data_IF_804785001365
#
_entry.id   IF_804785001365
#
_cell.length_a   1.000
_cell.length_b   1.000
_cell.length_c   1.000
_cell.angle_alpha   90.00
_cell.angle_beta   90.00
_cell.angle_gamma   90.00
#
_symmetry.space_group_name_H-M   'P 1'
#
loop_
_entity.id
_entity.type
_entity.pdbx_description
1 polymer ?
#
# COMPACT_ATOMS: atom_id res chain seq x y z
N UNK A 1 -16.01 11.06 5.59
CA UNK A 1 -14.50 12.19 6.14
C UNK A 1 -14.92 13.47 6.17
N UNK A 2 -14.92 14.46 7.12
CA UNK A 2 -14.61 15.87 6.15
C UNK A 2 -13.44 16.60 5.86
N UNK A 3 -13.37 17.26 4.71
CA UNK A 3 -12.64 17.57 4.13
C UNK A 3 -11.73 18.85 5.05
N UNK A 4 -11.09 18.42 5.94
CA UNK A 4 -10.11 19.61 7.08
C UNK A 4 -9.35 20.38 5.90
N UNK A 5 -8.77 21.56 5.64
CA UNK A 5 -8.32 22.43 5.10
C UNK A 5 -6.38 21.77 5.63
N UNK A 6 -5.35 21.62 4.78
CA UNK A 6 -4.43 21.45 5.17
C UNK A 6 -3.82 22.68 4.81
N UNK A 7 -3.00 22.95 6.81
CA UNK A 7 -2.50 24.67 6.78
C UNK A 7 -1.32 24.79 7.00
N UNK A 8 -0.61 23.67 6.99
CA UNK A 8 0.61 23.35 7.66
C UNK A 8 0.89 21.99 8.47
N UNK A 9 2.16 21.63 8.82
CA UNK A 9 2.92 20.46 8.97
C UNK A 9 2.34 19.87 10.43
N UNK A 10 1.64 20.86 11.52
CA UNK A 10 0.48 20.41 12.53
C UNK A 10 -0.49 19.46 11.63
N UNK A 11 -1.33 20.40 10.78
CA UNK A 11 -2.00 19.86 10.09
C UNK A 11 -1.96 18.41 8.94
N UNK A 12 -0.99 18.41 9.17
CA UNK A 12 -0.87 17.55 8.33
C UNK A 12 -0.67 15.92 8.98
N UNK A 13 0.32 15.96 10.46
CA UNK A 13 0.43 14.77 11.60
C UNK A 13 -0.86 14.76 12.46
N UNK A 14 -1.52 16.03 12.22
CA UNK A 14 -3.02 15.39 12.93
C UNK A 14 -4.20 14.32 12.44
N UNK A 15 -4.16 14.75 11.09
CA UNK A 15 -4.74 14.27 10.45
C UNK A 15 -4.42 12.79 9.97
N UNK A 16 -2.86 12.84 9.39
CA UNK A 16 -2.84 11.34 9.25
C UNK A 16 -2.25 10.42 10.21
N UNK A 17 -2.33 11.15 11.74
CA UNK A 17 -2.59 10.04 13.05
C UNK A 17 -3.90 9.72 13.35
N UNK A 18 -4.66 10.45 12.95
CA UNK A 18 -5.72 10.22 13.05
C UNK A 18 -6.54 9.09 11.65
N UNK A 19 -6.18 9.32 10.49
CA UNK A 19 -6.44 8.11 9.29
C UNK A 19 -5.43 6.98 10.18
N UNK A 20 -4.38 7.01 10.79
CA UNK A 20 -3.64 5.93 11.37
C UNK A 20 -4.76 5.38 12.30
N UNK A 21 -5.11 6.11 13.08
CA UNK A 21 -6.59 5.31 14.35
C UNK A 21 -7.25 4.18 13.83
N UNK A 22 -8.27 5.54 12.82
CA UNK A 22 -9.24 4.66 12.09
C UNK A 22 -8.34 4.00 11.11
N UNK A 23 -7.81 4.14 10.10
CA UNK A 23 -7.46 2.21 9.80
C UNK A 23 -7.17 1.23 10.51
N UNK A 24 -6.42 1.50 11.53
CA UNK A 24 -5.74 0.50 12.58
C UNK A 24 -7.14 -0.26 13.56
N UNK A 25 -7.77 0.57 13.58
CA UNK A 25 -9.17 0.13 14.50
C UNK A 25 -9.81 -0.77 13.48
N UNK A 26 -10.15 -0.64 12.58
CA UNK A 26 -11.63 -1.24 11.67
C UNK A 26 -10.96 -2.63 11.16
N UNK A 27 -9.66 -3.09 10.94
CA UNK A 27 -8.79 -4.02 9.92
C UNK A 27 -9.32 -4.58 9.04
N UNK A 28 -10.62 -3.85 8.55
CA UNK A 28 -12.09 -4.42 7.27
C UNK A 28 -12.31 -2.91 7.13
N UNK A 29 -12.24 -2.46 5.79
CA UNK A 29 -12.43 -0.96 5.33
C UNK A 29 -13.36 -1.58 4.36
N UNK A 30 -14.49 -0.69 3.89
CA UNK A 30 -14.98 -0.66 2.97
C UNK A 30 -14.47 -0.43 1.83
N UNK A 31 -14.79 -0.68 0.50
CA UNK A 31 -13.79 -0.62 -0.42
C UNK A 31 -13.60 0.99 -0.93
N UNK A 32 -14.95 1.76 -0.75
CA UNK A 32 -15.19 3.20 -0.79
C UNK A 32 -14.24 3.43 0.57
N UNK A 33 -13.98 3.45 1.66
CA UNK A 33 -13.75 4.26 3.07
C UNK A 33 -12.35 3.30 2.42
N UNK A 34 -11.54 2.69 2.22
CA UNK A 34 -10.85 2.55 1.38
C UNK A 34 -9.94 3.03 0.59
N UNK A 35 -10.55 3.80 -0.22
CA UNK A 35 -10.33 4.78 -1.40
C UNK A 35 -10.60 6.33 -0.76
N UNK A 36 -10.98 6.35 -0.24
CA UNK A 36 -11.25 7.58 0.38
C UNK A 36 -9.89 7.89 1.27
N UNK A 37 -9.75 7.16 1.93
CA UNK A 37 -8.57 7.34 3.19
C UNK A 37 -7.33 6.92 2.27
N UNK A 38 -7.14 6.33 1.41
CA UNK A 38 -6.07 6.24 0.43
C UNK A 38 -5.72 8.08 0.15
N UNK A 39 -6.48 8.10 -0.92
CA UNK A 39 -6.82 9.78 -1.16
C UNK A 39 -6.12 10.62 -0.63
N UNK A 40 -6.48 10.18 1.06
CA UNK A 40 -6.30 11.60 1.81
C UNK A 40 -4.71 11.00 2.20
N UNK A 41 -4.08 9.90 2.54
CA UNK A 41 -2.85 9.56 2.55
C UNK A 41 -2.15 10.48 1.34
N UNK A 42 -2.41 10.37 0.49
CA UNK A 42 -1.86 10.15 -1.09
C UNK A 42 -1.58 12.75 -1.09
N UNK A 43 -3.00 12.63 -0.51
CA UNK A 43 -3.12 13.89 -0.35
C UNK A 43 -1.99 14.69 0.62
N UNK A 44 -1.84 14.25 1.67
CA UNK A 44 -1.19 14.89 2.51
C UNK A 44 0.35 14.94 2.06
N UNK A 45 0.33 13.25 1.32
CA UNK A 45 2.11 13.19 1.47
C UNK A 45 2.43 14.56 0.17
N UNK A 46 1.28 14.79 -0.53
CA UNK A 46 1.74 15.95 -1.47
C UNK A 46 1.90 17.31 -0.97
N UNK A 47 1.48 17.45 -0.19
CA UNK A 47 0.98 18.89 0.77
C UNK A 47 2.41 18.95 1.69
N UNK A 48 2.94 17.73 2.33
CA UNK A 48 3.97 17.60 2.88
C UNK A 48 5.60 17.66 1.94
N UNK A 49 5.41 17.28 0.95
CA UNK A 49 6.17 17.50 -0.01
C UNK A 49 6.50 19.06 -0.63
N UNK A 50 5.31 20.13 -0.81
CA UNK A 50 5.52 21.00 -1.01
C UNK A 50 5.70 22.21 0.36
N UNK A 51 6.07 21.21 1.43
CA UNK A 51 6.80 22.07 2.92
C UNK A 51 8.07 21.76 3.20
N UNK A 52 8.74 20.61 2.72
CA UNK A 52 9.65 19.61 3.22
C UNK A 52 11.27 20.64 3.30
N UNK A 53 11.17 21.51 2.68
CA UNK A 53 12.66 22.21 2.69
C UNK A 53 12.30 23.92 4.14
N UNK A 54 10.87 23.30 4.67
CA UNK A 54 10.62 24.79 5.61
C UNK A 54 10.19 23.94 7.20
N UNK A 55 10.47 22.76 7.05
CA UNK A 55 9.92 22.11 8.33
C UNK A 55 11.22 20.99 8.57
N UNK A 56 11.42 20.79 9.91
CA UNK A 56 12.47 19.75 10.59
C UNK A 56 12.18 18.26 10.49
N UNK A 57 13.56 17.81 9.82
CA UNK A 57 13.68 16.63 9.93
C UNK A 57 12.83 15.64 10.88
N UNK A 58 12.39 16.50 12.33
CA UNK A 58 11.66 15.45 13.12
C UNK A 58 10.03 15.55 12.29
N UNK A 59 9.38 16.79 12.15
CA UNK A 59 8.53 16.64 11.83
C UNK A 59 8.19 15.78 9.96
N UNK A 60 8.94 16.31 9.56
CA UNK A 60 8.80 15.21 8.25
C UNK A 60 9.11 13.61 8.65
N UNK A 61 10.05 13.26 9.59
CA UNK A 61 10.28 11.94 9.77
C UNK A 61 8.87 11.50 10.54
N UNK A 62 8.06 11.84 11.42
CA UNK A 62 6.93 11.73 11.94
C UNK A 62 5.92 12.07 11.06
N UNK A 63 5.45 12.62 9.82
CA UNK A 63 4.41 12.47 9.29
C UNK A 63 4.63 11.73 8.36
N UNK A 64 5.98 11.37 7.43
CA UNK A 64 6.26 10.26 6.86
C UNK A 64 5.78 8.99 7.49
N UNK A 65 6.37 8.85 8.62
CA UNK A 65 6.07 7.22 8.95
C UNK A 65 4.42 7.73 9.28
N UNK A 66 3.24 8.30 9.87
CA UNK A 66 2.17 8.51 9.60
C UNK A 66 1.08 7.83 8.65
N UNK A 67 1.92 8.65 7.79
CA UNK A 67 1.25 8.79 6.37
C UNK A 67 2.05 7.12 5.76
N UNK A 68 2.94 6.46 5.79
CA UNK A 68 3.01 5.32 5.30
C UNK A 68 2.35 4.10 6.31
N UNK A 69 2.02 4.26 7.91
CA UNK A 69 1.39 3.29 8.27
C UNK A 69 0.21 3.38 7.59
N UNK A 70 -0.30 4.53 7.65
CA UNK A 70 -1.46 4.79 6.95
C UNK A 70 -1.76 3.48 5.50
N UNK A 71 -1.37 3.84 4.98
CA UNK A 71 -1.34 3.23 3.60
C UNK A 71 -0.78 1.89 4.03
N UNK A 72 0.05 1.19 4.67
CA UNK A 72 -0.09 -0.24 4.96
C UNK A 72 -1.08 -0.73 5.82
N UNK A 73 -1.82 0.18 6.32
CA UNK A 73 -2.96 -0.31 7.01
C UNK A 73 -4.45 -0.48 5.73
N UNK A 74 -3.83 0.32 4.80
CA UNK A 74 -5.28 0.49 4.07
C UNK A 74 -4.65 -1.04 2.88
N UNK A 75 -3.47 -1.58 2.39
CA UNK A 75 -3.26 -2.53 1.49
C UNK A 75 -3.40 -3.39 2.51
N UNK A 76 -3.36 -3.59 3.79
CA UNK A 76 -3.83 -5.09 4.19
C UNK A 76 -5.38 -5.22 4.60
N UNK A 77 -5.60 -3.91 4.31
CA UNK A 77 -7.93 -3.58 4.32
C UNK A 77 -7.98 -4.55 3.33
N UNK A 78 -7.99 -3.74 2.14
CA UNK A 78 -8.34 -4.41 0.69
C UNK A 78 -7.48 -5.84 0.34
N UNK A 79 -5.75 -6.47 0.90
CA UNK A 79 -5.76 -7.64 0.43
C UNK A 79 -6.68 -8.73 1.21
N UNK A 80 -6.44 -8.23 3.17
CA UNK A 80 -7.39 -9.41 3.28
C UNK A 80 -8.73 -10.30 3.04
N UNK A 81 -9.65 -9.57 2.71
CA UNK A 81 -10.47 -10.24 1.87
C UNK A 81 -10.38 -11.29 0.64
N UNK A 82 -9.19 -10.62 -0.27
CA UNK A 82 -8.62 -11.62 -1.35
C UNK A 82 -7.75 -12.85 -0.89
N UNK A 83 -7.17 -12.55 0.67
CA UNK A 83 -6.30 -13.29 1.62
C UNK A 83 -6.97 -14.08 2.23
N UNK A 84 -8.57 -14.34 2.10
CA UNK A 84 -9.51 -15.24 3.10
C UNK A 84 -9.04 -14.70 4.38
N UNK A 85 -8.32 -13.50 4.86
CA UNK A 85 -8.53 -12.87 6.30
C UNK A 85 -9.25 -12.63 7.06
N UNK A 86 -9.49 -11.84 6.29
CA UNK A 86 -11.07 -10.91 6.50
C UNK A 86 -12.24 -11.01 5.67
N UNK A 87 -13.01 -11.12 6.10
CA UNK A 87 -14.65 -10.99 5.43
C UNK A 87 -14.76 -9.69 4.56
N UNK A 88 -15.44 -9.53 3.81
CA UNK A 88 -16.08 -8.52 2.78
C UNK A 88 -17.20 -7.93 3.08
N UNK A 89 -17.14 -6.56 3.71
CA UNK A 89 -17.89 -5.65 4.45
C UNK A 89 -19.31 -6.10 3.60
N UNK A 90 -20.41 -6.50 4.21
CA UNK A 90 -22.30 -6.22 3.89
C UNK A 90 -22.13 -4.90 3.22
N UNK A 91 -22.19 -4.09 3.85
CA UNK A 91 -21.91 -2.68 3.00
C UNK A 91 -21.83 -2.95 1.23
N UNK A 92 -20.33 -3.48 1.30
CA UNK A 92 -19.79 -3.69 0.11
C UNK A 92 -20.48 -4.68 -0.99
N UNK A 93 -20.56 -5.82 -0.15
CA UNK A 93 -21.47 -7.26 -0.70
C UNK A 93 -22.66 -6.50 -1.02
N UNK A 94 -23.26 -5.60 -0.64
CA UNK A 94 -24.79 -5.15 -1.10
C UNK A 94 -24.51 -4.25 -2.40
N UNK A 95 -23.79 -3.39 -2.13
CA UNK A 95 -23.19 -2.22 -2.94
C UNK A 95 -22.70 -2.90 -4.18
N UNK A 96 -22.47 -4.61 -3.93
CA UNK A 96 -21.87 -5.28 -5.89
C UNK A 96 -23.23 -5.57 -6.25
N UNK A 97 -24.18 -5.99 -5.39
CA UNK A 97 -25.50 -6.40 -6.14
C UNK A 97 -26.46 -5.38 -6.53
N UNK A 98 -26.18 -3.98 -6.11
CA UNK A 98 -26.95 -3.10 -6.17
C UNK A 98 -26.30 -1.89 -7.63
N UNK A 99 -25.79 -2.40 -8.26
CA UNK A 99 -24.97 -2.12 -9.27
C UNK A 99 -26.23 -2.89 -9.97
N UNK A 100 -27.62 -2.85 -10.58
CA UNK A 100 -28.25 -3.37 -11.76
C UNK A 100 -27.80 -2.27 -12.77
N UNK A 101 -27.77 -2.88 -13.77
CA UNK A 101 -27.24 -1.85 -15.01
C UNK A 101 -25.75 -1.24 -14.93
N UNK A 102 -24.90 -2.09 -14.64
CA UNK A 102 -23.82 -1.86 -15.81
C UNK A 102 -23.47 -2.65 -16.78
N UNK A 103 -24.22 -2.39 -18.19
CA UNK A 103 -24.82 -2.91 -19.43
C UNK A 103 -23.56 -4.14 -19.53
N UNK A 104 -22.25 -3.57 -20.10
CA UNK A 104 -21.04 -3.46 -20.06
C UNK A 104 -20.70 -5.05 -19.20
N UNK A 105 -20.43 -5.02 -17.74
CA UNK A 105 -20.54 -6.19 -17.20
C UNK A 105 -21.35 -7.56 -17.35
N UNK A 106 -22.56 -6.91 -17.69
CA UNK A 106 -23.75 -7.86 -17.17
C UNK A 106 -23.43 -9.09 -18.41
N UNK A 107 -22.88 -8.76 -20.10
CA UNK A 107 -22.60 -9.24 -20.74
C UNK A 107 -21.33 -10.49 -20.78
N UNK A 108 -20.74 -10.26 -19.54
CA UNK A 108 -19.53 -11.05 -19.34
C UNK A 108 -19.73 -11.76 -18.25
N UNK A 109 -20.64 -11.22 -17.21
CA UNK A 109 -21.24 -12.41 -16.39
C UNK A 109 -22.39 -12.85 -16.44
N UNK A 110 -23.43 -12.94 -17.83
CA UNK A 110 -24.10 -13.86 -18.25
C UNK A 110 -23.57 -15.24 -18.93
N UNK A 111 -22.75 -14.79 -19.13
CA UNK A 111 -22.22 -16.07 -20.23
C UNK A 111 -21.74 -16.98 -19.07
N UNK A 112 -20.94 -16.51 -17.56
CA UNK A 112 -20.48 -17.29 -16.60
C UNK A 112 -21.44 -17.58 -15.82
N UNK A 113 -23.10 -17.23 -16.25
CA UNK A 113 -23.91 -17.16 -15.09
C UNK A 113 -25.17 -18.73 -15.52
N UNK A 114 -24.87 -19.55 -16.87
CA UNK A 114 -25.13 -20.56 -17.39
C UNK A 114 -24.27 -21.50 -17.82
N UNK A 115 -24.34 -22.71 -17.29
CA UNK A 115 -23.22 -23.78 -17.38
C UNK A 115 -23.22 -24.13 -18.82
N UNK A 116 -22.56 -24.90 -19.90
CA UNK A 116 -22.57 -25.39 -21.11
C UNK A 116 -24.30 -26.52 -21.30
N UNK A 117 -24.72 -26.84 -20.07
CA UNK A 117 -26.29 -27.49 -20.13
C UNK A 117 -27.50 -26.60 -20.15
N UNK A 118 -27.00 -25.42 -19.99
CA UNK A 118 -28.23 -24.45 -19.91
C UNK A 118 -28.54 -24.46 -18.27
N UNK A 119 -28.04 -24.84 -17.64
CA UNK A 119 -28.68 -24.93 -15.70
C UNK A 119 -28.04 -23.62 -15.44
N UNK A 120 -28.33 -23.22 -14.15
CA UNK A 120 -28.56 -21.83 -14.11
C UNK A 120 -27.59 -21.58 -12.64
N UNK A 121 -26.69 -21.10 -12.60
CA UNK A 121 -25.40 -20.68 -11.27
C UNK A 121 -26.39 -20.39 -9.86
N UNK A 122 -26.68 -20.48 -8.83
CA UNK A 122 -26.75 -19.84 -7.91
C UNK A 122 -26.43 -18.46 -7.53
N UNK A 123 -27.76 -18.09 -7.39
CA UNK A 123 -27.50 -16.47 -7.52
C UNK A 123 -26.26 -15.58 -6.52
N UNK A 124 -26.06 -16.52 -5.15
CA UNK A 124 -25.06 -16.42 -4.37
C UNK A 124 -23.76 -16.64 -4.64
N UNK A 125 -23.34 -17.86 -5.56
CA UNK A 125 -22.09 -17.79 -6.46
C UNK A 125 -21.77 -16.70 -7.26
N UNK A 126 -22.54 -16.26 -7.68
CA UNK A 126 -22.70 -14.99 -9.02
C UNK A 126 -22.16 -13.49 -7.86
N UNK A 127 -23.04 -13.60 -6.79
CA UNK A 127 -22.66 -12.67 -6.21
C UNK A 127 -20.91 -12.85 -5.38
N UNK A 128 -20.64 -14.08 -5.22
CA UNK A 128 -19.27 -14.33 -4.32
C UNK A 128 -18.25 -13.31 -5.64
N UNK A 129 -18.70 -14.28 -6.98
CA UNK A 129 -17.29 -13.70 -8.07
C UNK A 129 -17.53 -12.39 -8.20
N UNK A 130 -18.52 -11.46 -7.99
CA UNK A 130 -18.75 -9.72 -8.44
C UNK A 130 -17.74 -9.33 -7.32
N UNK A 131 -18.26 -9.99 -5.88
CA UNK A 131 -17.43 -9.21 -4.76
C UNK A 131 -15.74 -9.24 -5.00
N UNK A 132 -15.46 -10.04 -5.35
CA UNK A 132 -14.57 -10.99 -5.46
C UNK A 132 -13.38 -10.16 -6.32
N UNK A 133 -14.00 -9.99 -7.53
CA UNK A 133 -13.78 -8.88 -8.79
C UNK A 133 -13.29 -7.50 -8.20
N UNK A 134 -14.76 -6.99 -7.99
CA UNK A 134 -14.17 -5.53 -7.39
C UNK A 134 -13.09 -5.56 -6.51
N UNK A 135 -13.24 -6.45 -5.72
CA UNK A 135 -11.98 -6.28 -4.62
C UNK A 135 -10.71 -6.33 -5.11
N UNK A 136 -10.72 -7.06 -6.17
CA UNK A 136 -9.24 -7.52 -7.18
C UNK A 136 -9.22 -5.73 -7.61
N UNK A 137 -10.44 -4.87 -8.44
CA UNK A 137 -9.93 -4.31 -8.86
C UNK A 137 -9.55 -2.80 -7.93
N UNK A 138 -9.92 -3.04 -6.83
CA UNK A 138 -9.76 -1.94 -5.56
C UNK A 138 -8.17 -1.92 -5.02
N UNK A 139 -7.52 -3.39 -5.19
CA UNK A 139 -6.69 -4.19 -4.23
C UNK A 139 -5.62 -3.72 -5.47
N UNK A 140 -5.93 -3.65 -6.95
CA UNK A 140 -4.96 -3.35 -8.18
C UNK A 140 -4.83 -1.68 -8.02
N UNK A 141 -6.22 -0.73 -8.20
CA UNK A 141 -6.17 0.70 -8.17
C UNK A 141 -4.95 1.26 -7.00
N UNK A 142 -5.60 0.73 -5.59
CA UNK A 142 -4.64 1.33 -4.22
C UNK A 142 -3.34 0.64 -4.39
N UNK A 143 -2.75 -0.58 -4.90
CA UNK A 143 -1.37 -1.15 -4.91
C UNK A 143 -0.83 0.15 -6.34
N UNK A 144 -1.31 0.17 -7.17
CA UNK A 144 -0.51 1.32 -8.46
C UNK A 144 -0.34 2.41 -7.32
N UNK A 145 -1.74 3.36 -6.66
CA UNK A 145 -1.30 4.84 -6.07
C UNK A 145 -0.59 4.79 -4.94
N UNK A 146 -0.22 3.52 -4.72
CA UNK A 146 0.45 3.63 -3.35
C UNK A 146 1.82 3.35 -3.90
N UNK A 147 1.96 2.63 -4.66
CA UNK A 147 3.81 3.06 -5.35
C UNK A 147 3.80 4.17 -5.42
N UNK A 148 3.34 5.17 -6.30
CA UNK A 148 3.49 6.50 -6.39
C UNK A 148 3.81 7.65 -5.78
N UNK A 149 2.63 6.99 -3.69
CA UNK A 149 2.87 7.90 -2.58
C UNK A 149 3.89 7.59 -1.87
N UNK A 150 4.45 5.89 -2.27
CA UNK A 150 5.99 5.60 -1.70
C UNK A 150 7.15 6.32 -2.22
N UNK A 151 6.73 6.52 -3.35
CA UNK A 151 8.16 7.19 -4.22
C UNK A 151 7.81 8.46 -3.91
N UNK A 152 7.12 9.28 -3.52
CA UNK A 152 7.10 10.53 -2.68
C UNK A 152 7.39 11.08 -1.74
N UNK A 153 7.18 9.54 -0.71
CA UNK A 153 7.61 9.77 0.98
C UNK A 153 9.11 9.67 0.81
N UNK A 154 9.54 8.77 -0.05
CA UNK A 154 11.22 8.47 -0.58
C UNK A 154 11.93 10.03 -0.71
N UNK A 155 11.29 10.38 -1.98
CA UNK A 155 11.86 11.98 -2.08
C UNK A 155 11.76 12.73 -1.10
N UNK A 156 10.82 13.34 -0.13
CA UNK A 156 10.82 13.90 0.77
C UNK A 156 12.11 13.34 1.89
N UNK A 157 12.22 12.15 1.99
CA UNK A 157 13.04 11.82 3.07
C UNK A 157 14.22 12.23 2.42
N UNK A 158 14.74 11.43 1.23
CA UNK A 158 15.76 11.93 0.91
C UNK A 158 16.16 13.19 0.91
N UNK A 159 15.34 14.36 0.37
CA UNK A 159 15.79 15.91 0.95
C UNK A 159 16.41 15.76 2.42
N UNK A 160 16.29 15.05 3.35
CA UNK A 160 16.34 15.96 4.65
C UNK A 160 17.81 14.61 4.92
N UNK A 161 18.10 13.30 4.39
CA UNK A 161 19.38 12.58 4.23
C UNK A 161 20.48 13.26 3.89
N UNK A 162 21.52 13.22 4.87
CA UNK A 162 23.04 13.52 3.95
C UNK A 162 23.59 12.19 3.34
N UNK A 163 25.08 12.30 3.02
CA UNK A 163 25.54 11.32 2.86
C UNK A 163 25.97 10.08 4.08
N UNK A 164 26.17 9.39 3.63
CA UNK A 164 26.20 8.20 5.36
C UNK A 164 25.18 8.51 6.13
N UNK A 165 23.78 8.28 5.91
CA UNK A 165 23.04 8.44 6.76
C UNK A 165 21.47 7.34 6.01
N UNK A 166 21.22 7.06 7.16
CA UNK A 166 20.01 6.04 7.36
C UNK A 166 18.90 6.51 7.81
N UNK A 167 17.48 6.11 7.13
CA UNK A 167 16.55 6.10 8.13
C UNK A 167 15.83 5.21 8.04
N UNK A 168 14.94 4.94 8.83
CA UNK A 168 14.30 3.28 9.25
C UNK A 168 13.09 3.88 10.14
N UNK A 169 11.62 3.45 8.59
CA UNK A 169 10.56 3.55 9.66
C UNK A 169 10.17 1.69 9.72
N UNK A 170 10.18 1.04 11.28
CA UNK A 170 9.48 0.28 12.00
C UNK A 170 8.72 0.24 12.65
N UNK A 171 7.53 -0.25 12.82
CA UNK A 171 6.42 0.31 13.11
C UNK A 171 5.28 -1.32 12.96
N UNK A 172 4.35 -1.28 13.64
CA UNK A 172 3.72 -2.90 13.47
C UNK A 172 3.27 -2.83 12.55
N UNK A 173 2.77 -1.63 11.40
CA UNK A 173 2.34 -1.53 10.30
C UNK A 173 3.15 -1.74 8.70
N UNK A 174 4.16 -0.98 9.13
CA UNK A 174 4.90 -0.10 8.26
C UNK A 174 6.62 -0.79 8.70
N UNK A 175 6.78 -1.28 7.20
CA UNK A 175 8.56 -1.25 7.93
C UNK A 175 8.96 -0.80 6.14
N UNK A 176 10.21 0.60 6.28
CA UNK A 176 11.13 0.81 5.17
C UNK A 176 12.52 1.47 5.61
N UNK A 177 13.12 0.93 4.94
CA UNK A 177 14.75 1.79 5.14
C UNK A 177 15.03 2.51 3.84
N UNK A 178 15.43 3.43 3.95
CA UNK A 178 16.34 4.29 3.29
C UNK A 178 17.78 5.27 3.59
N UNK A 179 18.60 4.63 2.50
CA UNK A 179 20.07 4.52 2.88
C UNK A 179 20.31 5.56 1.82
N UNK A 180 21.16 6.33 2.25
CA UNK A 180 22.12 7.64 1.29
C UNK A 180 23.35 7.45 1.35
N UNK A 181 24.41 7.05 0.63
CA UNK A 181 25.65 6.82 0.46
C UNK A 181 26.48 6.71 -0.68
N UNK A 182 27.48 7.13 -0.93
CA UNK A 182 27.95 7.09 -1.72
C UNK A 182 28.55 5.86 -2.74
N UNK A 183 28.75 5.94 -3.86
CA UNK A 183 28.81 4.26 -4.87
C UNK A 183 29.73 3.38 -4.02
N UNK A 184 30.80 4.22 -3.56
CA UNK A 184 32.22 3.22 -2.89
C UNK A 184 31.83 2.53 -1.94
N UNK A 185 31.18 3.76 -1.06
CA UNK A 185 30.94 2.93 0.53
C UNK A 185 29.55 1.96 0.28
N UNK A 186 29.03 2.05 -0.63
CA UNK A 186 27.39 0.85 -0.95
C UNK A 186 28.04 -0.54 -1.09
N UNK A 187 29.29 -0.67 -1.18
CA UNK A 187 29.50 -1.95 -1.57
C UNK A 187 30.41 -2.84 -0.18
N UNK A 188 29.87 -3.84 -0.24
CA UNK A 188 30.12 -5.02 1.12
C UNK A 188 29.27 -4.64 2.40
N UNK A 189 28.10 -4.02 2.41
CA UNK A 189 27.46 -3.33 3.12
C UNK A 189 26.10 -4.33 3.28
N UNK A 190 25.67 -4.64 4.65
CA UNK A 190 24.56 -5.51 4.70
C UNK A 190 23.52 -4.29 5.47
N UNK A 191 22.07 -4.84 4.76
CA UNK A 191 21.07 -4.43 5.24
C UNK A 191 19.91 -5.02 6.48
N UNK A 192 20.31 -4.57 7.40
CA UNK A 192 19.41 -5.61 8.30
C UNK A 192 17.52 -5.16 7.95
N UNK A 193 17.09 -6.21 7.88
CA UNK A 193 15.89 -6.09 7.93
C UNK A 193 14.69 -6.36 8.95
N UNK A 194 13.49 -6.51 8.96
CA UNK A 194 13.09 -7.41 10.04
C UNK A 194 12.96 -8.78 9.85
N UNK A 195 12.99 -9.49 11.54
CA UNK A 195 13.39 -10.85 11.52
C UNK A 195 14.18 -11.59 11.38
N UNK A 196 15.47 -10.77 11.50
CA UNK A 196 16.88 -11.01 11.39
C UNK A 196 17.14 -11.29 9.27
N UNK A 197 16.33 -11.03 8.69
CA UNK A 197 16.30 -11.00 7.27
C UNK A 197 17.41 -9.99 7.13
N UNK A 198 18.16 -9.94 6.07
CA UNK A 198 19.90 -9.20 5.49
C UNK A 198 19.61 -9.17 4.14
N UNK A 199 19.86 -7.82 3.36
CA UNK A 199 20.38 -7.85 1.97
C UNK A 199 21.47 -7.25 1.74
N UNK A 200 22.37 -8.06 1.67
CA UNK A 200 23.54 -7.99 0.91
C UNK A 200 23.92 -7.56 -0.13
N UNK A 201 24.82 -6.40 -0.11
CA UNK A 201 25.55 -5.75 -1.60
C UNK A 201 26.85 -6.70 -1.57
N UNK A 202 26.95 -7.69 -2.88
CA UNK A 202 27.99 -8.05 -3.15
C UNK A 202 29.26 -6.89 -3.20
N UNK A 203 30.29 -7.13 -3.17
CA UNK A 203 31.59 -6.18 -3.42
C UNK A 203 31.53 -6.19 -4.89
N UNK A 204 31.26 -7.21 -5.90
CA UNK A 204 31.55 -7.00 -7.38
C UNK A 204 30.43 -6.64 -8.37
N UNK A 205 30.29 -5.24 -7.93
CA UNK A 205 29.01 -4.91 -8.61
C UNK A 205 29.27 -3.89 -9.55
N UNK A 206 29.51 -4.10 -10.52
CA UNK A 206 29.53 -3.35 -11.92
C UNK A 206 28.69 -2.61 -12.29
N UNK A 207 29.47 -1.44 -12.10
CA UNK A 207 28.19 0.14 -13.22
C UNK A 207 29.00 1.08 -13.65
N UNK A 208 28.48 1.79 -14.84
CA UNK A 208 29.36 2.88 -15.56
C UNK A 208 29.25 4.04 -14.55
N UNK A 209 28.67 4.27 -13.33
CA UNK A 209 28.54 5.33 -12.17
C UNK A 209 29.78 5.87 -12.00
N UNK A 210 30.45 6.57 -11.85
CA UNK A 210 31.15 7.36 -11.58
C UNK A 210 31.76 7.51 -9.62
N UNK A 211 32.53 7.37 -9.48
CA UNK A 211 32.86 7.33 -7.86
C UNK A 211 32.35 8.66 -6.81
N UNK A 212 32.09 9.89 -7.21
CA UNK A 212 31.59 10.85 -6.85
C UNK A 212 30.18 10.45 -6.87
N UNK A 213 29.49 9.82 -6.83
CA UNK A 213 28.10 10.03 -7.38
C UNK A 213 27.27 9.11 -5.66
N UNK A 214 26.20 10.17 -5.90
CA UNK A 214 25.40 9.23 -4.40
C UNK A 214 24.10 8.60 -4.93
N UNK A 215 24.02 7.53 -4.28
CA UNK A 215 23.12 6.56 -4.49
C UNK A 215 22.03 7.00 -3.10
N UNK A 216 20.76 6.51 -3.62
CA UNK A 216 20.08 6.27 -2.47
C UNK A 216 19.13 4.79 -2.74
N UNK A 217 18.97 3.82 -1.66
CA UNK A 217 18.60 2.53 -1.58
C UNK A 217 17.59 2.73 -0.69
N UNK A 218 16.58 2.03 -1.52
CA UNK A 218 15.10 2.16 -0.42
C UNK A 218 14.85 0.52 -0.42
N UNK A 219 14.64 0.00 0.90
CA UNK A 219 13.94 -1.33 1.23
C UNK A 219 12.66 -1.13 1.65
N UNK A 220 11.29 -1.84 1.18
CA UNK A 220 10.63 -2.27 1.68
C UNK A 220 9.99 -3.38 2.25
N UNK A 221 9.57 -3.95 3.25
CA UNK A 221 9.26 -5.03 3.79
C UNK A 221 7.36 -5.05 3.88
N UNK A 222 6.96 -5.69 2.41
CA UNK A 222 5.15 -5.80 2.71
C UNK A 222 4.80 -7.60 3.12
N UNK A 223 3.72 -7.80 3.78
CA UNK A 223 3.56 -8.70 5.05
C UNK A 223 2.90 -9.73 3.18
N UNK A 224 3.58 -10.90 3.36
CA UNK A 224 3.35 -11.86 2.27
C UNK A 224 1.66 -12.19 1.74
N UNK A 225 1.30 -11.60 0.62
CA UNK A 225 0.45 -11.99 -0.07
C UNK A 225 0.93 -13.18 -0.96
N UNK A 226 0.05 -14.00 0.14
CA UNK A 226 -0.01 -15.30 -0.83
C UNK A 226 -1.83 -15.68 -1.32
N UNK A 227 -1.67 -14.48 -2.74
CA UNK A 227 -3.46 -15.20 -3.36
C UNK A 227 -3.05 -16.36 -4.63
N UNK A 228 -1.87 -16.77 -4.94
CA UNK A 228 -1.74 -17.49 -6.18
C UNK A 228 -1.60 -18.75 -5.67
N UNK A 229 -1.69 -19.36 -4.82
CA UNK A 229 -1.76 -21.11 -4.05
C UNK A 229 -2.66 -21.51 -3.68
N UNK A 230 -3.38 -21.27 -4.39
CA UNK A 230 -4.86 -22.41 -3.81
C UNK A 230 -5.18 -23.47 -5.52
N UNK A 231 -4.35 -23.85 -5.81
CA UNK A 231 -4.76 -25.26 -6.21
C UNK A 231 -5.39 -26.49 -5.27
N UNK A 232 -6.84 -26.45 -4.98
CA UNK A 232 -6.83 -27.74 -4.51
C UNK A 232 -6.10 -28.79 -4.36
N UNK A 233 -5.88 -29.40 -2.93
CA UNK A 233 -5.27 -30.54 -2.79
C UNK A 233 -6.26 -30.96 -1.74
N UNK A 234 -7.47 -30.98 -2.06
CA UNK A 234 -8.00 -32.25 -0.63
C UNK A 234 -7.98 -33.53 -2.20
N UNK A 235 -7.23 -33.89 -1.50
CA UNK A 235 -6.73 -35.44 -1.51
C UNK A 235 -6.43 -36.24 0.19
N UNK A 236 -7.90 -37.20 0.38
CA UNK A 236 -7.92 -38.76 1.12
C UNK A 236 -8.45 -37.35 2.47
#
# INVERSE_FOLDING_TARGET
MTNFAILGTNSIKLQASALVQWTQSSNQLTRTASIIAFERCHQLAKHLYLLVLHISYEDVYEAVTLIAQCISNIKTSVNGPLQKRTNILDLDWFRSIDIFYDTALDLEWTELSIFNDGSYIPWTINQNTRNIFYQKQIAHKINVQMIETIELLTSIMNIHLNTGQNMTINTSAAFMILERASFESFFNTSIEQIENARIHIPVNFSSNITNNTIISLRSIIEPLASADKSQSNTNC
#
